data_IF_567861030805
#
_entry.id   IF_567861030805
#
_cell.length_a   1.000
_cell.length_b   1.000
_cell.length_c   1.000
_cell.angle_alpha   90.00
_cell.angle_beta   90.00
_cell.angle_gamma   90.00
#
_symmetry.space_group_name_H-M   'P 1'
#
loop_
_entity.id
_entity.type
_entity.pdbx_description
1 polymer ?
2 polymer ?
#
# COMPACT_ATOMS: atom_id res chain seq x y z
C UNK A 1 1.05 -1.12 -12.12
N UNK A 2 -0.23 -1.27 -11.85
CA UNK A 2 -0.96 -0.30 -11.04
C UNK A 2 -0.49 -0.39 -9.59
N UNK A 3 0.02 0.72 -9.07
CA UNK A 3 0.49 0.77 -7.69
C UNK A 3 -0.64 1.13 -6.75
N UNK A 4 -0.75 0.39 -5.66
CA UNK A 4 -1.78 0.63 -4.68
C UNK A 4 -1.16 0.86 -3.31
N UNK A 5 -1.60 1.91 -2.63
CA UNK A 5 -1.06 2.25 -1.33
C UNK A 5 -2.11 2.01 -0.25
N UNK A 6 -1.81 1.11 0.66
CA UNK A 6 -2.73 0.75 1.71
C UNK A 6 -2.22 1.26 3.06
N UNK A 7 -3.04 2.04 3.73
CA UNK A 7 -2.64 2.62 5.02
C UNK A 7 -2.85 1.62 6.15
N UNK A 8 -1.75 1.26 6.81
CA UNK A 8 -1.82 0.38 7.96
C UNK A 8 -1.56 1.18 9.23
N UNK A 9 -2.58 1.34 10.08
CA UNK A 9 -2.50 2.19 11.26
C UNK A 9 -2.15 3.63 10.87
N UNK A 10 0.39 4.37 9.13
C UNK B 1 0.54 -5.78 -9.74
N UNK B 2 1.20 -6.63 -8.97
CA UNK B 2 0.99 -6.68 -7.53
C UNK B 2 1.89 -5.66 -6.84
N UNK B 3 1.54 -4.39 -7.01
CA UNK B 3 2.29 -3.30 -6.38
C UNK B 3 1.51 -2.74 -5.21
N UNK B 4 1.13 -3.62 -4.30
CA UNK B 4 0.38 -3.23 -3.11
C UNK B 4 1.35 -2.86 -1.98
N UNK B 5 1.56 -1.57 -1.81
CA UNK B 5 2.51 -1.08 -0.81
C UNK B 5 1.76 -0.68 0.46
N UNK B 6 2.19 -1.24 1.59
CA UNK B 6 1.56 -0.94 2.87
C UNK B 6 2.29 0.19 3.57
N UNK B 7 1.62 1.32 3.69
CA UNK B 7 2.18 2.50 4.34
C UNK B 7 1.62 2.63 5.75
N UNK B 8 2.48 2.83 6.75
CA UNK B 8 2.04 2.88 8.15
C UNK B 8 1.59 4.29 8.57
#
# INVERSE_FOLDING_TARGET
>A
XSKTFIQVPX
>B
XKNVLYRX
#
